data_IF_209123510697
#
_entry.id   IF_209123510697
#
_cell.length_a   1.000
_cell.length_b   1.000
_cell.length_c   1.000
_cell.angle_alpha   90.00
_cell.angle_beta   90.00
_cell.angle_gamma   90.00
#
_symmetry.space_group_name_H-M   'P 1'
#
loop_
_entity.id
_entity.type
_entity.pdbx_description
1 polymer ?
#
# COMPACT_ATOMS: atom_id res chain seq x y z
N UNK A 1 35.34 -15.21 0.14
CA UNK A 1 33.84 -14.59 0.03
C UNK A 1 33.24 -15.32 0.93
N UNK A 2 32.43 -14.34 2.09
CA UNK A 2 32.03 -14.64 3.40
C UNK A 2 30.38 -15.06 2.90
N UNK A 3 29.96 -16.48 3.85
CA UNK A 3 28.82 -17.04 3.81
C UNK A 3 27.52 -15.94 4.17
N UNK A 4 27.88 -14.89 4.71
CA UNK A 4 27.27 -14.17 4.84
C UNK A 4 26.56 -13.07 3.65
N UNK A 5 27.46 -12.85 2.92
CA UNK A 5 27.36 -12.37 1.60
C UNK A 5 26.03 -13.26 0.71
N UNK A 6 26.80 -14.50 0.41
CA UNK A 6 25.37 -15.45 -0.10
C UNK A 6 24.58 -15.56 0.74
N UNK A 7 24.10 -15.71 1.79
CA UNK A 7 22.69 -15.65 2.20
C UNK A 7 22.08 -14.10 2.19
N UNK A 8 22.82 -13.01 2.03
CA UNK A 8 22.08 -11.60 1.80
C UNK A 8 21.56 -12.17 0.51
N UNK A 9 22.60 -12.29 -0.84
CA UNK A 9 22.24 -12.28 -1.86
C UNK A 9 21.13 -13.58 -2.18
N UNK A 10 20.90 -14.22 -1.78
CA UNK A 10 20.03 -15.42 -1.93
C UNK A 10 18.93 -15.21 -1.08
N UNK A 11 18.60 -14.02 -0.37
CA UNK A 11 17.37 -13.35 0.21
C UNK A 11 16.96 -12.17 -0.15
N UNK A 12 17.66 -11.35 -0.97
CA UNK A 12 17.50 -10.52 -1.80
C UNK A 12 16.24 -10.76 -3.41
N UNK A 13 17.20 -11.77 -3.81
CA UNK A 13 17.14 -12.42 -5.04
C UNK A 13 15.34 -12.99 -4.97
N UNK A 14 15.07 -13.81 -3.57
CA UNK A 14 13.85 -14.12 -3.59
C UNK A 14 12.76 -12.84 -3.11
N UNK A 15 13.03 -11.81 -2.32
CA UNK A 15 12.15 -10.85 -2.35
C UNK A 15 11.94 -10.10 -3.18
N UNK A 16 10.13 -9.63 -3.52
CA UNK A 16 10.09 -8.73 -4.52
C UNK A 16 11.15 -7.91 -4.22
N UNK A 17 11.18 -6.92 -4.98
CA UNK A 17 12.07 -5.61 -5.08
C UNK A 17 11.84 -4.60 -4.03
N UNK A 18 12.30 -4.23 -3.20
CA UNK A 18 11.97 -3.31 -2.25
C UNK A 18 11.96 -1.86 -2.64
N UNK A 19 12.15 -2.04 -4.02
CA UNK A 19 12.10 -0.49 -4.49
C UNK A 19 11.07 -0.38 -5.74
N UNK A 20 10.50 -1.66 -5.62
CA UNK A 20 9.26 -1.84 -6.57
C UNK A 20 8.03 -0.82 -5.86
N UNK A 21 7.93 0.37 -6.37
CA UNK A 21 6.81 1.55 -6.49
C UNK A 21 5.93 0.48 -6.65
N UNK A 22 4.67 0.93 -6.15
CA UNK A 22 3.58 0.48 -6.75
C UNK A 22 2.87 1.54 -6.63
N UNK A 23 2.73 1.60 -8.13
CA UNK A 23 2.33 3.40 -8.74
C UNK A 23 0.58 2.35 -9.08
N UNK A 24 0.41 1.45 -9.46
CA UNK A 24 -1.33 0.60 -9.33
C UNK A 24 -1.65 0.25 -8.55
N UNK A 25 -2.76 0.05 -8.11
CA UNK A 25 -3.71 -0.04 -6.65
C UNK A 25 -4.31 -1.49 -7.00
N UNK A 26 -4.06 -2.33 -6.20
CA UNK A 26 -4.66 -3.55 -6.99
C UNK A 26 -6.54 -3.65 -5.94
N UNK A 27 -7.55 -4.34 -6.28
CA UNK A 27 -8.80 -4.34 -5.74
C UNK A 27 -8.13 -4.97 -4.00
N UNK A 28 -7.62 -5.83 -4.30
CA UNK A 28 -7.08 -6.22 -3.01
C UNK A 28 -6.38 -5.46 -1.91
N UNK A 29 -5.69 -4.57 -2.17
CA UNK A 29 -5.27 -3.73 -1.25
C UNK A 29 -6.14 -2.59 -0.75
N UNK A 30 -7.50 -2.85 -0.79
CA UNK A 30 -9.00 -1.95 -0.23
C UNK A 30 -9.93 -2.83 0.71
N UNK A 31 -9.95 -4.44 0.10
CA UNK A 31 -10.40 -5.14 0.77
C UNK A 31 -10.73 -5.18 2.42
N UNK A 32 -9.18 -5.11 3.28
CA UNK A 32 -9.23 -4.79 4.48
C UNK A 32 -10.27 -3.49 5.22
N UNK A 33 -10.36 -2.38 4.36
CA UNK A 33 -10.30 -1.45 4.56
C UNK A 33 -12.00 -1.23 4.28
N UNK A 34 -12.83 -1.65 3.37
CA UNK A 34 -13.77 -1.76 3.62
C UNK A 34 -14.44 -2.79 4.25
N UNK A 35 -13.71 -3.93 4.59
CA UNK A 35 -14.45 -4.77 6.37
C UNK A 35 -14.25 -4.23 7.70
N UNK A 36 -13.70 -3.36 7.65
CA UNK A 36 -13.58 -2.14 8.83
C UNK A 36 -14.74 -0.86 8.41
N UNK A 37 -14.72 -0.10 7.20
CA UNK A 37 -16.13 0.38 7.11
C UNK A 37 -17.26 -0.42 7.81
N UNK A 38 -17.16 -1.35 7.22
CA UNK A 38 -18.31 -2.06 7.12
C UNK A 38 -19.01 -2.10 8.62
N UNK A 39 -17.61 -2.54 9.24
CA UNK A 39 -17.79 -3.11 10.75
C UNK A 39 -18.03 -1.83 12.08
N UNK A 40 -17.28 -0.60 10.95
CA UNK A 40 -17.58 1.01 11.75
C UNK A 40 -19.12 1.69 11.40
N UNK A 41 -19.43 1.06 10.11
CA UNK A 41 -21.37 1.74 9.83
C UNK A 41 -20.83 3.11 9.91
N UNK A 42 -22.05 4.37 10.61
CA UNK A 42 -22.00 5.72 10.51
C UNK A 42 -20.78 6.24 11.13
N UNK A 43 -19.98 5.40 12.33
CA UNK A 43 -18.97 5.98 12.64
C UNK A 43 -17.78 5.56 11.43
N UNK A 44 -17.55 5.18 10.11
CA UNK A 44 -16.97 5.81 9.18
C UNK A 44 -16.58 6.54 8.94
N UNK A 45 -15.10 7.24 8.96
CA UNK A 45 -14.58 8.67 8.22
C UNK A 45 -14.63 8.58 6.65
N UNK A 46 -13.64 7.80 6.67
CA UNK A 46 -13.01 7.33 5.35
C UNK A 46 -11.53 7.01 5.69
N UNK A 47 -11.08 5.77 3.97
CA UNK A 47 -10.14 5.11 4.61
C UNK A 47 -8.93 5.40 3.49
N UNK A 48 -7.67 5.56 3.49
CA UNK A 48 -6.46 5.88 3.13
C UNK A 48 -5.81 4.74 2.24
N UNK A 49 -5.22 4.95 1.45
CA UNK A 49 -4.83 3.47 0.45
C UNK A 49 -3.14 4.85 -0.08
N UNK A 50 -1.93 4.23 0.58
CA UNK A 50 -0.58 4.95 0.05
C UNK A 50 -0.34 4.59 -0.46
N UNK A 51 -0.18 4.93 -2.04
CA UNK A 51 0.67 4.51 -3.22
C UNK A 51 1.44 5.41 -3.73
N UNK A 52 2.57 4.97 -4.96
CA UNK A 52 3.55 5.62 -5.22
C UNK A 52 3.17 6.34 -6.36
N UNK A 53 2.18 6.86 -7.03
CA UNK A 53 1.51 7.65 -8.28
C UNK A 53 1.36 9.12 -7.49
N UNK A 54 1.04 10.11 -8.42
CA UNK A 54 1.18 11.63 -7.91
C UNK A 54 -0.29 12.65 -7.55
N UNK A 55 -1.00 11.78 -7.93
CA UNK A 55 -2.88 12.60 -7.72
C UNK A 55 -3.22 11.76 -6.17
N UNK A 56 -4.61 12.64 -5.34
CA UNK A 56 -5.23 12.16 -5.08
C UNK A 56 -6.27 11.89 -5.29
N UNK A 57 -6.95 10.73 -5.49
CA UNK A 57 -8.75 10.57 -5.90
C UNK A 57 -9.03 9.36 -5.03
N UNK A 58 -10.35 9.61 -5.29
CA UNK A 58 -11.16 8.56 -5.50
C UNK A 58 -10.44 7.03 -5.50
N UNK A 59 -11.12 6.03 -4.76
CA UNK A 59 -10.40 4.62 -4.97
C UNK A 59 -11.58 3.72 -4.67
N UNK A 60 -12.61 3.75 -4.19
CA UNK A 60 -13.67 3.23 -3.53
C UNK A 60 -14.78 3.64 -2.46
N UNK A 61 -15.62 3.05 -2.42
CA UNK A 61 -16.51 3.20 -1.87
C UNK A 61 -16.35 2.43 -0.87
N UNK A 62 -17.44 2.52 1.04
CA UNK A 62 -17.50 4.31 1.36
C UNK A 62 -16.15 5.04 1.46
N UNK A 63 -16.15 6.12 1.23
CA UNK A 63 -14.91 7.26 1.30
C UNK A 63 -13.40 6.34 1.43
N UNK A 64 -13.03 5.87 0.87
CA UNK A 64 -11.63 5.41 0.64
C UNK A 64 -10.72 5.97 -0.47
N UNK A 65 -9.54 6.40 -0.43
CA UNK A 65 -9.15 7.63 -1.02
C UNK A 65 -7.49 6.86 -1.45
N UNK A 66 -7.12 7.35 -2.69
CA UNK A 66 -5.52 6.76 -2.97
C UNK A 66 -4.96 8.34 -2.71
N UNK A 67 -3.94 7.74 -1.90
CA UNK A 67 -2.87 9.52 -1.42
C UNK A 67 -1.48 8.99 -1.66
N UNK A 68 -1.29 9.99 -2.47
CA UNK A 68 0.22 9.56 -2.94
C UNK A 68 1.42 9.63 -1.53
N UNK A 69 2.51 8.69 -1.05
CA UNK A 69 3.23 8.49 -0.19
C UNK A 69 3.69 10.43 0.26
N UNK A 70 4.69 10.53 -0.88
CA UNK A 70 5.24 12.33 -0.69
C UNK A 70 4.25 13.09 -0.60
N UNK A 71 2.37 12.90 -0.67
CA UNK A 71 2.30 13.71 0.26
C UNK A 71 2.05 13.98 2.00
N UNK A 72 2.57 12.81 2.50
CA UNK A 72 2.54 12.55 3.59
C UNK A 72 3.04 12.25 4.58
N UNK A 73 4.72 12.22 4.06
CA UNK A 73 5.98 11.98 4.59
C UNK A 73 7.21 13.02 3.81
N UNK A 74 6.99 14.24 3.42
CA UNK A 74 7.71 15.30 2.48
C UNK A 74 7.68 16.19 3.57
#
# INVERSE_FOLDING_TARGET
MSENIQKYRFLMERMPDPSRKRMVIAPKDITALKEVARGLGDRWRGGLVIYSGDAIKPLADPEIWAVPSRRLFA
#
